data_IF_286230437797
#
_entry.id   IF_286230437797
#
_cell.length_a   1.000
_cell.length_b   1.000
_cell.length_c   1.000
_cell.angle_alpha   90.00
_cell.angle_beta   90.00
_cell.angle_gamma   90.00
#
_symmetry.space_group_name_H-M   'P 1'
#
loop_
_entity.id
_entity.type
_entity.pdbx_description
1 polymer ?
#
# COMPACT_ATOMS: atom_id res chain seq x y z
N UNK A 1 -13.71 -13.03 28.87
CA UNK A 1 -12.82 -13.27 27.60
C UNK A 1 -11.48 -12.04 28.06
N UNK A 2 -10.57 -12.33 28.47
CA UNK A 2 -9.18 -11.69 28.74
C UNK A 2 -8.68 -10.64 27.32
N UNK A 3 -8.95 -9.46 27.83
CA UNK A 3 -7.93 -8.72 26.78
C UNK A 3 -6.71 -9.37 26.54
N UNK A 4 -6.77 -9.43 25.30
CA UNK A 4 -5.08 -10.02 24.87
C UNK A 4 -4.45 -8.70 24.98
N UNK A 5 -3.46 -9.16 25.74
CA UNK A 5 -1.69 -8.41 26.07
C UNK A 5 -1.42 -7.98 24.87
N UNK A 6 -1.51 -6.56 24.94
CA UNK A 6 -0.69 -5.92 23.82
C UNK A 6 1.01 -6.54 23.85
N UNK A 7 1.51 -7.50 23.46
CA UNK A 7 2.56 -7.99 23.54
C UNK A 7 3.20 -7.70 21.95
N UNK A 8 4.22 -7.11 21.38
CA UNK A 8 4.86 -6.65 20.50
C UNK A 8 5.84 -8.43 20.07
N UNK A 9 5.48 -8.89 18.45
CA UNK A 9 5.57 -9.88 18.06
C UNK A 9 7.28 -9.83 17.56
N UNK A 10 8.33 -9.88 18.83
CA UNK A 10 9.47 -10.09 18.91
C UNK A 10 9.73 -10.90 17.21
N UNK A 11 9.64 -11.38 16.76
CA UNK A 11 10.16 -12.64 16.05
C UNK A 11 9.89 -11.91 14.84
N UNK A 12 8.44 -11.10 14.32
CA UNK A 12 8.15 -10.45 13.20
C UNK A 12 9.05 -9.20 13.17
N UNK A 13 9.41 -8.51 14.67
CA UNK A 13 10.03 -7.42 14.65
C UNK A 13 11.40 -7.59 13.98
N UNK A 14 12.27 -8.28 14.66
CA UNK A 14 13.49 -8.86 14.24
C UNK A 14 13.93 -9.42 12.70
N UNK A 15 12.93 -10.29 12.19
CA UNK A 15 13.03 -10.04 11.00
C UNK A 15 13.01 -9.22 10.13
N UNK A 16 11.68 -7.78 10.48
CA UNK A 16 11.58 -7.02 9.81
C UNK A 16 13.00 -5.98 9.62
N UNK A 17 13.60 -6.10 10.88
CA UNK A 17 14.92 -5.44 11.29
C UNK A 17 16.29 -5.96 10.31
N UNK A 18 16.28 -7.74 10.04
CA UNK A 18 16.71 -8.08 9.65
C UNK A 18 17.01 -7.93 8.06
N UNK A 19 15.92 -7.64 7.61
CA UNK A 19 15.63 -7.63 6.04
C UNK A 19 16.05 -5.87 6.06
N UNK A 20 15.74 -5.15 6.70
CA UNK A 20 15.73 -3.48 6.44
C UNK A 20 17.26 -3.44 6.31
N UNK A 21 18.04 -4.02 7.26
CA UNK A 21 19.58 -3.93 7.36
C UNK A 21 20.30 -4.47 6.52
N UNK A 22 19.35 -5.56 6.00
CA UNK A 22 20.87 -6.32 4.78
C UNK A 22 19.93 -5.46 3.18
N UNK A 23 18.63 -4.74 3.45
CA UNK A 23 18.46 -3.99 2.13
C UNK A 23 19.15 -2.40 2.32
N UNK A 24 19.78 -1.99 3.36
CA UNK A 24 20.94 -1.05 3.62
C UNK A 24 22.29 -1.67 3.23
N UNK A 25 22.68 -2.62 3.07
CA UNK A 25 24.30 -3.66 2.82
C UNK A 25 23.93 -3.34 0.97
N UNK A 26 23.01 -3.83 0.60
CA UNK A 26 22.53 -4.11 -0.15
C UNK A 26 22.60 -3.01 -1.03
N UNK A 27 22.15 -1.96 -0.62
CA UNK A 27 22.38 -0.59 -1.69
C UNK A 27 23.22 0.28 -1.53
N UNK A 28 24.40 0.06 -0.48
CA UNK A 28 25.81 0.63 -0.41
C UNK A 28 26.61 -0.03 -1.01
N UNK A 29 26.15 -1.20 -1.41
CA UNK A 29 27.22 -2.48 -2.39
C UNK A 29 26.81 -2.10 -4.67
N UNK A 30 25.15 -2.00 -4.16
CA UNK A 30 25.11 -1.39 -5.48
C UNK A 30 25.11 0.08 -5.64
N UNK A 31 24.68 0.94 -4.91
CA UNK A 31 24.92 2.08 -5.23
C UNK A 31 25.88 3.12 -4.92
N UNK A 32 26.69 2.62 -4.28
CA UNK A 32 28.30 2.95 -4.00
C UNK A 32 28.98 3.48 -5.41
N UNK A 33 29.40 3.12 -6.49
CA UNK A 33 29.71 4.16 -7.80
C UNK A 33 29.04 4.85 -8.13
N UNK A 34 27.64 4.79 -8.18
CA UNK A 34 26.52 5.90 -8.86
C UNK A 34 26.31 7.06 -8.25
N UNK A 35 26.46 6.83 -6.61
CA UNK A 35 26.91 7.75 -5.74
C UNK A 35 27.72 9.41 -5.81
N UNK A 36 28.91 7.97 -5.64
CA UNK A 36 29.99 9.20 -6.18
C UNK A 36 30.32 9.89 -7.35
N UNK A 37 29.89 9.42 -8.28
CA UNK A 37 29.80 9.55 -10.28
C UNK A 37 28.27 11.01 -9.96
N UNK A 38 27.72 10.84 -9.36
CA UNK A 38 26.43 11.43 -9.40
C UNK A 38 26.61 12.75 -8.29
N UNK A 39 26.90 12.40 -7.55
CA UNK A 39 27.10 13.39 -5.88
C UNK A 39 28.53 13.39 -5.47
N UNK A 40 29.78 13.36 -5.69
CA UNK A 40 30.99 13.28 -4.86
C UNK A 40 31.01 12.55 -3.70
N UNK A 41 29.91 11.69 -3.70
CA UNK A 41 29.60 11.35 -2.40
C UNK A 41 29.32 9.47 -2.59
N UNK A 42 30.04 8.46 -2.15
CA UNK A 42 29.64 7.19 -1.99
C UNK A 42 28.45 7.05 -1.32
N UNK A 43 28.37 7.29 -0.25
CA UNK A 43 27.08 7.16 0.68
C UNK A 43 26.11 7.84 0.74
N UNK A 44 25.97 8.62 -0.59
CA UNK A 44 24.84 9.86 -0.73
C UNK A 44 23.34 8.91 -0.38
N UNK A 45 23.38 8.13 -1.36
CA UNK A 45 21.68 7.15 -1.49
C UNK A 45 21.33 6.26 0.18
N UNK A 46 22.87 6.02 0.83
CA UNK A 46 22.01 5.73 1.97
C UNK A 46 21.97 6.38 3.15
N UNK A 47 22.47 7.66 2.56
CA UNK A 47 22.32 8.91 3.95
C UNK A 47 20.65 9.47 3.39
N UNK A 48 20.14 9.49 1.89
CA UNK A 48 19.07 9.89 1.91
C UNK A 48 18.30 8.78 1.97
N UNK A 49 18.51 7.21 1.72
CA UNK A 49 17.71 5.75 2.55
C UNK A 49 17.25 6.36 4.39
N UNK A 50 18.28 6.72 4.72
CA UNK A 50 17.97 6.79 6.54
C UNK A 50 17.19 8.08 6.74
N UNK A 51 17.33 9.04 5.89
CA UNK A 51 16.86 10.35 6.52
C UNK A 51 15.48 10.27 5.90
N UNK A 52 15.27 9.92 4.64
CA UNK A 52 13.36 10.34 3.77
C UNK A 52 12.75 9.16 3.79
N UNK A 53 13.83 7.94 4.34
CA UNK A 53 12.85 7.19 4.24
C UNK A 53 12.90 6.03 5.80
N UNK A 54 13.82 5.92 6.19
CA UNK A 54 14.00 4.83 7.52
C UNK A 54 13.47 5.89 8.36
N UNK A 55 13.48 7.04 8.92
CA UNK A 55 13.53 7.77 9.84
C UNK A 55 11.87 8.11 10.10
N UNK A 56 11.44 8.45 8.37
CA UNK A 56 9.94 8.92 8.75
C UNK A 56 8.64 7.50 9.00
N UNK A 57 9.68 5.90 8.22
CA UNK A 57 9.01 5.17 8.49
C UNK A 57 9.01 4.94 10.15
N UNK A 58 9.94 4.59 10.81
CA UNK A 58 10.07 4.23 12.27
C UNK A 58 9.27 5.38 13.33
N UNK A 59 9.43 6.48 12.91
CA UNK A 59 8.26 7.15 13.20
C UNK A 59 6.57 7.62 12.83
N UNK A 60 6.24 6.95 11.67
CA UNK A 60 4.95 6.16 11.28
C UNK A 60 5.31 5.14 11.41
N UNK A 61 5.33 3.71 12.21
CA UNK A 61 5.32 2.41 12.80
C UNK A 61 5.39 2.41 14.20
N UNK A 62 6.28 3.57 14.76
CA UNK A 62 5.90 3.84 16.30
C UNK A 62 4.51 4.35 16.40
N UNK A 63 3.97 5.12 15.83
CA UNK A 63 2.89 6.14 15.78
C UNK A 63 1.59 5.52 15.90
N UNK A 64 1.57 4.84 14.65
CA UNK A 64 0.55 3.35 13.98
C UNK A 64 0.38 2.72 14.61
N UNK A 65 1.74 2.26 15.44
CA UNK A 65 1.52 0.91 16.86
C UNK A 65 0.37 1.29 17.87
N UNK A 66 0.24 2.49 17.96
CA UNK A 66 -0.61 2.65 19.18
C UNK A 66 -2.20 2.81 18.67
N UNK A 67 -2.06 3.31 17.60
CA UNK A 67 -3.80 2.98 17.28
C UNK A 67 -4.28 2.02 17.06
N UNK A 68 -5.54 1.91 17.87
CA UNK A 68 -6.34 0.65 17.71
C UNK A 68 -7.20 0.52 16.14
N UNK A 69 -7.07 -0.90 16.21
CA UNK A 69 -7.43 -1.38 15.11
C UNK A 69 -8.48 -1.11 14.92
N UNK A 70 -9.53 -0.82 15.69
CA UNK A 70 -11.23 -0.47 15.52
C UNK A 70 -11.58 0.85 14.84
N UNK A 71 -10.14 1.68 15.10
CA UNK A 71 -10.26 3.31 14.59
C UNK A 71 -10.25 2.88 12.52
N UNK A 72 -9.11 2.32 12.67
CA UNK A 72 -8.88 2.06 11.34
C UNK A 72 -10.16 1.47 10.50
N UNK A 73 -10.59 0.10 11.30
CA UNK A 73 -11.98 -0.38 10.64
C UNK A 73 -12.95 1.18 10.42
N UNK A 74 -13.18 2.18 11.57
CA UNK A 74 -13.96 2.85 11.18
C UNK A 74 -13.76 3.72 10.17
N UNK A 75 -12.86 4.23 9.84
CA UNK A 75 -12.44 5.16 8.80
C UNK A 75 -11.94 4.67 7.35
N UNK A 76 -12.19 3.11 7.18
CA UNK A 76 -11.60 2.24 6.55
C UNK A 76 -12.29 2.89 4.65
N UNK A 77 -13.76 3.60 5.19
CA UNK A 77 -14.30 3.97 3.80
C UNK A 77 -13.87 5.16 3.53
N UNK A 78 -13.21 6.09 4.37
CA UNK A 78 -13.24 7.24 4.24
C UNK A 78 -11.81 7.29 3.75
N UNK A 79 -10.66 6.58 3.86
CA UNK A 79 -9.25 6.45 3.33
C UNK A 79 -9.60 5.40 2.05
N UNK A 80 -10.50 5.25 1.24
CA UNK A 80 -10.53 4.03 -0.01
C UNK A 80 -11.35 5.38 -0.90
N UNK A 81 -11.85 6.50 -0.55
CA UNK A 81 -12.03 7.66 -1.14
C UNK A 81 -11.07 9.00 -1.22
N UNK A 82 -10.36 9.09 -0.17
CA UNK A 82 -8.98 9.63 -0.08
C UNK A 82 -8.47 9.20 -0.66
N UNK A 83 -7.77 7.84 -1.02
CA UNK A 83 -6.75 7.10 -1.70
C UNK A 83 -7.38 7.19 -3.53
N UNK A 84 -8.55 6.99 -3.27
CA UNK A 84 -8.96 7.25 -4.74
C UNK A 84 -8.24 8.82 -5.18
N UNK A 85 -9.24 9.85 -4.81
CA UNK A 85 -8.82 11.39 -4.88
C UNK A 85 -7.43 11.55 -5.27
N UNK A 86 -6.33 10.78 -4.19
CA UNK A 86 -5.10 11.07 -4.47
C UNK A 86 -4.58 10.31 -6.10
N UNK A 87 -5.54 9.31 -5.93
CA UNK A 87 -4.79 8.29 -7.43
C UNK A 87 -5.14 9.63 -8.80
N UNK A 88 -6.50 10.32 -8.58
CA UNK A 88 -6.78 11.33 -9.65
C UNK A 88 -6.15 12.70 -9.18
N UNK A 89 -5.62 13.08 -8.44
CA UNK A 89 -4.63 13.85 -8.42
C UNK A 89 -3.68 14.11 -9.31
N UNK A 90 -2.98 12.66 -9.28
CA UNK A 90 -1.43 12.66 -10.15
C UNK A 90 -1.78 13.02 -11.78
N UNK A 91 -3.40 13.15 -12.44
CA UNK A 91 -3.63 13.36 -13.30
C UNK A 91 -3.17 15.09 -13.39
N UNK A 92 -3.66 15.92 -12.28
CA UNK A 92 -3.04 16.83 -12.74
C UNK A 92 -2.01 17.85 -12.87
N UNK A 93 -1.58 18.05 -13.84
CA UNK A 93 -0.82 19.07 -14.52
C UNK A 93 0.16 19.96 -13.77
N UNK A 94 1.44 19.91 -13.01
CA UNK A 94 2.31 19.87 -12.51
C UNK A 94 2.21 19.90 -10.66
N UNK A 95 1.56 18.77 -10.57
CA UNK A 95 1.82 17.86 -9.66
C UNK A 95 2.39 16.71 -9.85
N UNK A 96 1.67 15.96 -10.76
CA UNK A 96 2.12 14.45 -11.36
C UNK A 96 3.11 14.62 -11.66
N UNK A 97 4.19 13.90 -11.32
CA UNK A 97 5.37 13.57 -12.33
C UNK A 97 5.72 12.50 -13.24
N UNK A 98 6.54 11.87 -13.43
CA UNK A 98 6.65 11.00 -14.65
C UNK A 98 7.92 10.64 -14.00
N UNK A 99 8.09 9.17 -13.84
CA UNK A 99 9.12 8.28 -13.49
C UNK A 99 9.00 7.08 -14.21
N UNK A 100 10.24 7.05 -15.42
CA UNK A 100 10.21 6.24 -16.24
C UNK A 100 9.38 6.06 -17.27
N UNK A 101 7.85 5.12 -17.28
CA UNK A 101 7.01 4.77 -18.19
C UNK A 101 5.89 5.61 -17.74
N UNK A 102 5.53 5.68 -16.21
CA UNK A 102 4.14 6.06 -15.80
C UNK A 102 4.55 7.19 -15.10
N UNK A 103 3.14 7.88 -14.99
CA UNK A 103 2.53 8.83 -14.20
C UNK A 103 2.25 8.60 -13.41
N UNK A 104 2.40 7.96 -11.92
CA UNK A 104 2.11 7.60 -10.98
C UNK A 104 2.81 8.23 -9.87
N UNK A 105 3.42 9.28 -9.68
CA UNK A 105 3.91 10.50 -8.78
C UNK A 105 3.32 11.42 -8.68
N UNK A 106 3.52 11.89 -7.36
CA UNK A 106 2.94 13.48 -6.86
C UNK A 106 4.81 14.04 -6.44
N UNK A 107 4.92 15.00 -6.84
CA UNK A 107 6.59 15.42 -6.23
C UNK A 107 5.70 17.21 -6.06
N UNK A 108 5.78 17.72 -4.27
CA UNK A 108 5.41 18.84 -3.54
C UNK A 108 6.87 18.96 -3.05
N UNK A 109 7.22 20.11 -3.11
CA UNK A 109 8.57 21.00 -2.41
C UNK A 109 9.86 19.82 -2.29
N UNK A 110 9.95 19.20 -2.85
CA UNK A 110 10.92 17.90 -3.14
C UNK A 110 10.71 16.63 -2.55
N UNK A 111 9.62 16.25 -2.12
CA UNK A 111 9.27 15.32 -1.75
C UNK A 111 8.38 14.45 -3.11
N UNK A 112 8.69 13.52 -3.07
CA UNK A 112 8.00 11.93 -3.79
C UNK A 112 7.06 11.48 -3.74
N UNK A 113 6.10 11.12 -3.88
CA UNK A 113 5.10 10.01 -3.25
C UNK A 113 3.84 9.53 -4.42
N UNK A 114 4.17 7.98 -4.24
CA UNK A 114 3.06 7.45 -5.07
C UNK A 114 1.65 6.94 -4.41
N UNK A 115 0.83 7.34 -4.54
CA UNK A 115 -0.37 6.79 -4.15
C UNK A 115 -0.46 5.47 -3.77
N UNK A 116 -0.44 5.25 -5.10
CA UNK A 116 -0.66 3.66 -5.35
C UNK A 116 0.15 2.82 -3.72
N UNK A 117 1.34 3.15 -3.38
CA UNK A 117 1.46 2.89 -2.03
C UNK A 117 0.62 2.74 -1.34
N UNK A 118 -0.44 3.91 -0.78
CA UNK A 118 -1.40 3.97 0.39
C UNK A 118 -2.39 3.06 -0.58
N UNK A 119 -2.90 3.19 -1.78
CA UNK A 119 -4.31 2.34 -1.85
C UNK A 119 -3.77 0.77 -1.40
N UNK A 120 -2.58 0.53 -2.04
CA UNK A 120 -2.72 -0.89 -1.58
C UNK A 120 -2.88 -1.35 0.35
N UNK A 121 -2.83 -0.53 0.47
CA UNK A 121 -2.73 -0.65 2.76
C UNK A 121 -4.61 -0.15 2.13
N UNK A 122 -4.97 0.31 2.42
CA UNK A 122 -6.21 1.37 2.12
C UNK A 122 -7.33 0.47 1.88
N UNK A 123 -7.07 0.53 0.41
CA UNK A 123 -7.91 -1.10 0.25
C UNK A 123 -8.30 -2.07 0.71
N UNK A 124 -6.98 -2.36 1.11
CA UNK A 124 -7.05 -3.88 2.28
C UNK A 124 -8.01 -3.87 3.19
N UNK A 125 -7.88 -2.70 4.17
CA UNK A 125 -8.51 -2.45 5.21
C UNK A 125 -9.63 -2.11 4.67
N UNK A 126 -10.23 -0.90 3.82
CA UNK A 126 -11.72 -1.48 3.35
C UNK A 126 -12.20 -2.41 3.15
N UNK A 127 -11.29 -3.84 2.18
CA UNK A 127 -12.33 -4.98 2.21
C UNK A 127 -12.05 -5.22 3.48
N UNK A 128 -11.15 -5.72 4.11
CA UNK A 128 -11.42 -6.61 5.13
C UNK A 128 -12.86 -5.81 6.24
N UNK A 129 -12.73 -4.37 6.52
CA UNK A 129 -14.31 -3.60 7.32
C UNK A 129 -15.55 -3.78 7.08
N UNK A 130 -15.45 -4.42 5.61
CA UNK A 130 -16.09 -4.23 4.30
C UNK A 130 -16.80 -5.78 4.38
N UNK A 131 -15.83 -6.57 4.25
CA UNK A 131 -16.31 -8.23 4.49
C UNK A 131 -17.02 -8.29 6.17
N UNK A 132 -16.30 -8.44 7.07
CA UNK A 132 -16.59 -8.18 8.57
C UNK A 132 -17.78 -7.82 8.89
N UNK A 133 -18.60 -6.16 8.22
CA UNK A 133 -19.50 -5.93 8.70
C UNK A 133 -21.09 -6.60 7.71
N UNK A 134 -20.67 -8.02 6.98
CA UNK A 134 -21.68 -8.89 6.09
C UNK A 134 -21.85 -9.82 6.75
N UNK A 135 -23.18 -10.48 6.97
CA UNK A 135 -23.18 -12.28 7.47
C UNK A 135 -22.30 -13.21 6.04
N UNK A 136 -21.92 -14.17 6.38
CA UNK A 136 -21.49 -15.03 5.46
C UNK A 136 -21.86 -15.23 4.18
N UNK A 137 -23.37 -14.99 4.33
CA UNK A 137 -24.02 -15.48 2.87
C UNK A 137 -23.99 -14.36 1.95
N UNK A 138 -24.03 -13.03 2.47
CA UNK A 138 -24.07 -12.15 1.49
C UNK A 138 -23.02 -11.57 0.89
N UNK A 139 -21.52 -12.24 1.44
CA UNK A 139 -20.42 -12.67 0.52
C UNK A 139 -20.60 -13.46 -0.31
N UNK A 140 -20.96 -14.24 -0.08
CA UNK A 140 -21.19 -15.13 -0.94
C UNK A 140 -22.18 -14.59 -2.59
N UNK A 141 -23.51 -13.68 -2.08
CA UNK A 141 -24.02 -13.49 -3.40
C UNK A 141 -23.47 -12.48 -3.80
N UNK A 142 -23.95 -12.88 -5.77
CA UNK A 142 -23.19 -12.25 -6.37
C UNK A 142 -23.42 -10.63 -6.56
N UNK A 143 -24.81 -10.25 -6.39
CA UNK A 143 -25.23 -8.81 -6.00
C UNK A 143 -24.63 -7.93 -5.05
N UNK A 144 -24.70 -8.61 -3.82
CA UNK A 144 -24.66 -7.67 -2.62
C UNK A 144 -22.54 -8.13 -1.93
N UNK A 145 -21.89 -9.28 -2.94
CA UNK A 145 -20.62 -9.57 -2.25
C UNK A 145 -19.65 -8.97 -3.76
N UNK A 146 -20.00 -9.66 -4.73
CA UNK A 146 -19.30 -9.85 -5.85
C UNK A 146 -19.15 -8.35 -6.41
N UNK A 147 -20.19 -7.90 -6.87
CA UNK A 147 -20.51 -6.62 -7.49
C UNK A 147 -19.74 -5.44 -7.01
N UNK A 148 -19.83 -5.16 -5.65
CA UNK A 148 -19.64 -4.09 -4.78
C UNK A 148 -17.58 -4.21 -5.03
N UNK A 149 -17.48 -5.70 -4.61
CA UNK A 149 -15.69 -5.96 -4.71
C UNK A 149 -15.44 -5.22 -5.72
N UNK A 150 -15.93 -6.06 -7.01
CA UNK A 150 -15.41 -5.94 -8.48
C UNK A 150 -15.53 -4.31 -8.81
N UNK A 151 -16.74 -3.48 -8.32
CA UNK A 151 -16.83 -2.42 -8.67
C UNK A 151 -15.54 -1.14 -7.97
N UNK A 152 -15.34 -1.44 -6.57
CA UNK A 152 -14.47 -1.03 -5.70
C UNK A 152 -12.87 -1.56 -7.12
N UNK A 153 -12.89 -2.44 -7.22
CA UNK A 153 -11.46 -2.79 -7.20
C UNK A 153 -11.38 -2.30 -8.86
N UNK A 154 -12.07 -1.77 -9.77
CA UNK A 154 -12.61 -1.46 -11.07
C UNK A 154 -12.36 0.13 -11.45
N UNK A 155 -12.64 0.48 -10.28
CA UNK A 155 -12.40 2.32 -9.97
C UNK A 155 -10.77 1.98 -10.17
N UNK A 156 -10.25 1.26 -9.40
CA UNK A 156 -8.90 1.69 -8.58
C UNK A 156 -8.03 0.89 -9.95
N UNK A 157 -8.91 -0.11 -10.89
CA UNK A 157 -7.59 -0.22 -12.22
C UNK A 157 -7.96 0.43 -13.55
N UNK A 158 -9.26 0.99 -13.52
CA UNK A 158 -9.52 1.75 -14.32
C UNK A 158 -8.19 3.29 -14.10
N UNK A 159 -8.41 3.68 -12.82
CA UNK A 159 -7.10 4.91 -12.72
C UNK A 159 -5.66 4.28 -12.69
N UNK A 160 -5.44 3.66 -12.47
CA UNK A 160 -3.78 2.55 -12.62
C UNK A 160 -3.57 2.26 -13.84
N UNK A 161 -4.74 2.02 -14.90
CA UNK A 161 -4.51 1.79 -16.15
C UNK A 161 -4.42 3.22 -16.73
N UNK A 162 -5.14 4.26 -16.57
CA UNK A 162 -4.86 5.62 -16.93
C UNK A 162 -3.16 6.77 -16.41
N UNK A 163 -2.26 5.88 -15.52
CA UNK A 163 -1.33 6.37 -15.04
C UNK A 163 -0.07 5.16 -15.96
N UNK A 164 -0.23 4.51 -16.81
CA UNK A 164 0.20 2.94 -17.18
C UNK A 164 0.56 2.39 -15.86
N UNK A 165 0.22 2.51 -14.97
CA UNK A 165 1.18 1.38 -13.12
C UNK A 165 1.04 0.03 -13.48
N UNK A 166 1.18 -1.16 -14.57
CA UNK A 166 0.91 -1.90 -14.75
C UNK A 166 1.37 -2.94 -13.28
N UNK A 167 2.76 -2.79 -12.77
CA UNK A 167 3.10 -3.38 -12.21
C UNK A 167 2.60 -3.50 -10.41
N UNK A 168 2.04 -2.16 -10.61
CA UNK A 168 1.35 -1.89 -8.97
C UNK A 168 0.27 -2.07 -9.27
N UNK A 169 -0.36 -2.17 -10.12
CA UNK A 169 -1.74 -2.58 -10.44
C UNK A 169 -1.72 -3.94 -9.94
N UNK A 170 -0.94 -4.83 -10.44
CA UNK A 170 -0.95 -6.50 -10.47
C UNK A 170 -0.79 -6.66 -8.97
N UNK A 171 -0.35 -6.65 -8.37
CA UNK A 171 0.06 -6.15 -6.89
C UNK A 171 -1.35 -5.49 -6.31
N UNK A 172 -1.75 -4.80 -6.40
CA UNK A 172 -3.14 -4.49 -5.99
C UNK A 172 -4.12 -5.41 -6.15
N UNK A 173 -4.63 -5.90 -7.24
CA UNK A 173 -5.60 -7.26 -7.99
C UNK A 173 -5.03 -8.40 -6.81
N UNK A 174 -3.66 -8.88 -7.31
CA UNK A 174 -3.06 -9.80 -6.44
C UNK A 174 -4.02 -10.10 -4.84
N UNK A 175 -3.49 -8.81 -4.15
CA UNK A 175 -3.80 -8.52 -2.89
C UNK A 175 -5.41 -8.91 -2.10
N UNK A 176 -5.97 -8.03 -3.44
CA UNK A 176 -7.40 -7.81 -3.46
C UNK A 176 -8.20 -9.31 -3.30
N UNK A 177 -7.99 -9.97 -4.47
CA UNK A 177 -8.21 -11.03 -4.84
C UNK A 177 -8.07 -12.47 -3.71
N UNK A 178 -6.99 -12.25 -2.99
CA UNK A 178 -6.09 -12.96 -1.71
C UNK A 178 -7.29 -13.07 -0.49
N UNK A 179 -7.44 -11.04 -0.43
CA UNK A 179 -8.42 -10.85 0.93
C UNK A 179 -9.92 -11.85 0.47
N UNK A 180 -10.18 -11.79 -0.82
CA UNK A 180 -11.74 -11.62 -1.20
C UNK A 180 -11.78 -13.19 -1.41
N UNK A 181 -11.15 -14.16 -1.33
CA UNK A 181 -10.92 -15.30 -1.28
C UNK A 181 -10.86 -16.01 0.13
N UNK A 182 -10.12 -15.22 1.28
CA UNK A 182 -10.04 -15.63 2.48
C UNK A 182 -11.13 -15.38 3.04
N UNK A 183 -12.07 -14.18 2.43
CA UNK A 183 -13.16 -13.55 3.13
C UNK A 183 -14.79 -14.77 3.16
N UNK A 184 -14.10 -15.66 2.65
CA UNK A 184 -15.24 -16.70 2.25
C UNK A 184 -16.15 -16.64 1.11
N UNK A 185 -15.30 -15.92 0.26
CA UNK A 185 -16.25 -15.90 -1.29
C UNK A 185 -16.85 -17.24 -1.93
N UNK A 186 -17.28 -16.97 -2.48
CA UNK A 186 -17.52 -18.50 -3.52
C UNK A 186 -16.67 -18.62 -4.69
N UNK A 187 -16.15 -19.86 -4.95
CA UNK A 187 -14.82 -20.08 -5.79
C UNK A 187 -15.42 -20.03 -7.29
N UNK A 188 -16.97 -20.06 -7.63
CA UNK A 188 -17.28 -19.27 -8.50
C UNK A 188 -17.17 -17.96 -9.32
N UNK A 189 -16.95 -17.70 -8.17
CA UNK A 189 -17.17 -15.95 -8.56
C UNK A 189 -15.70 -15.48 -8.61
N UNK A 190 -14.53 -16.36 -7.99
CA UNK A 190 -12.87 -16.14 -8.49
C UNK A 190 -12.77 -16.64 -9.44
N UNK A 191 -13.34 -17.88 -10.22
CA UNK A 191 -13.29 -18.51 -11.50
C UNK A 191 -13.79 -17.68 -12.36
N UNK A 192 -14.80 -16.54 -12.04
CA UNK A 192 -15.24 -15.78 -13.27
C UNK A 192 -14.67 -14.57 -13.46
N UNK A 193 -13.82 -14.54 -12.73
CA UNK A 193 -12.64 -13.03 -12.88
C UNK A 193 -11.68 -13.35 -14.14
#
# INVERSE_FOLDING_TARGET
MSKPKKSIDYTLLSLTIGLVAFGFIMLTSASGPLGFEKFGDTYWFIKHQMLFGMLPGLVAMFILSRVPYTFWKKIASVLLFTSIALLILVFIPGIGADFGSARSWIVIGGFSFQPAEIVKLTFLLYLAAWFENRADKDVQDWSSGFVPFMSSLGIIMLLMILQPDVGTMTVIIAIALAGYFVSGASWKHLLSI
#
